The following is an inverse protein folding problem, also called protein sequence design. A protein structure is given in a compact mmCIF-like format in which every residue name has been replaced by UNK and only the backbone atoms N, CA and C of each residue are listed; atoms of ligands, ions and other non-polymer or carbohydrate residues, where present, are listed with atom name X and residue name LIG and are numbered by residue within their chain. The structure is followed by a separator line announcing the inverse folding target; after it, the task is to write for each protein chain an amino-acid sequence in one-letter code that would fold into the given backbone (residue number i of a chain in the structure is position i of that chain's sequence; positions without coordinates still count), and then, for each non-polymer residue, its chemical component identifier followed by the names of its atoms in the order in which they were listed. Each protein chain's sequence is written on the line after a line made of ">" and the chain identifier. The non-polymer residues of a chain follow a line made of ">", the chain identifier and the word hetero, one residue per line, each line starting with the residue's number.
data_IF_927833784946
#
_entry.id   IF_927833784946
#
_cell.length_a   1.000
_cell.length_b   1.000
_cell.length_c   1.000
_cell.angle_alpha   90.00
_cell.angle_beta   90.00
_cell.angle_gamma   90.00
#
_symmetry.space_group_name_H-M   'P 1'
#
loop_
_entity.id
_entity.type
_entity.pdbx_description
1 polymer ?
#
# COMPACT_ATOMS: atom_id res chain seq x y z
N UNK A 1 -44.05 64.07 59.88
CA UNK A 1 -42.37 64.31 59.88
C UNK A 1 -41.89 63.06 59.93
N UNK A 2 -41.15 63.09 58.49
CA UNK A 2 -39.80 62.40 58.40
C UNK A 2 -39.95 60.51 59.72
N UNK A 3 -39.39 59.07 58.86
CA UNK A 3 -38.85 59.14 57.45
C UNK A 3 -38.77 57.73 57.42
N UNK A 4 -39.33 56.83 56.23
CA UNK A 4 -39.18 55.64 56.22
C UNK A 4 -38.67 55.12 54.77
N UNK A 5 -37.34 54.87 54.44
CA UNK A 5 -36.16 54.87 53.59
C UNK A 5 -36.33 53.38 53.09
N UNK A 6 -37.41 53.01 52.24
CA UNK A 6 -37.04 51.67 51.25
C UNK A 6 -36.47 51.29 50.34
N UNK A 7 -35.36 50.94 50.52
CA UNK A 7 -34.20 50.56 49.13
C UNK A 7 -34.93 49.40 48.12
N UNK A 8 -35.58 50.32 46.97
CA UNK A 8 -35.26 49.34 45.95
C UNK A 8 -34.37 48.80 44.96
N UNK A 9 -33.98 47.50 45.36
CA UNK A 9 -32.87 47.35 44.64
C UNK A 9 -33.06 46.84 42.89
N UNK A 10 -32.43 47.66 41.98
CA UNK A 10 -33.60 47.60 40.98
C UNK A 10 -32.59 46.75 40.57
N UNK A 11 -32.63 45.54 39.64
CA UNK A 11 -31.81 44.23 38.91
C UNK A 11 -31.74 45.24 37.69
N UNK A 12 -30.64 45.28 37.37
CA UNK A 12 -29.84 45.31 36.33
C UNK A 12 -30.12 44.27 34.82
N UNK A 13 -30.82 44.59 33.81
CA UNK A 13 -30.53 43.63 32.64
C UNK A 13 -29.81 42.70 32.26
N UNK A 14 -28.46 43.49 32.86
CA UNK A 14 -27.01 42.79 31.84
C UNK A 14 -26.61 41.77 32.85
N UNK A 15 -27.62 41.77 33.99
CA UNK A 15 -26.90 40.61 35.22
C UNK A 15 -27.32 39.24 34.29
N UNK A 16 -28.78 39.63 33.81
CA UNK A 16 -29.33 38.07 33.27
C UNK A 16 -28.93 37.92 32.40
N UNK A 17 -28.27 38.68 31.27
CA UNK A 17 -27.79 38.24 30.20
C UNK A 17 -26.18 36.95 29.93
N UNK A 18 -25.85 37.94 31.72
CA UNK A 18 -24.50 37.53 32.13
C UNK A 18 -24.39 35.84 32.74
N UNK A 19 -25.64 35.56 33.06
CA UNK A 19 -25.90 34.55 33.77
C UNK A 19 -26.29 33.00 32.21
N UNK A 20 -26.92 33.52 31.29
CA UNK A 20 -27.54 33.43 30.28
C UNK A 20 -26.07 32.87 29.00
N UNK A 21 -25.06 33.62 29.44
CA UNK A 21 -24.18 33.35 28.66
C UNK A 21 -23.40 32.12 29.80
N UNK A 22 -23.11 32.30 30.57
CA UNK A 22 -22.31 31.94 31.39
C UNK A 22 -23.04 30.10 31.60
N UNK A 23 -24.28 29.83 31.27
CA UNK A 23 -24.99 28.68 31.35
C UNK A 23 -25.18 28.10 30.26
N UNK A 24 -24.73 28.64 29.08
CA UNK A 24 -24.91 28.47 27.63
C UNK A 24 -22.83 27.93 27.42
N UNK A 25 -22.30 28.44 28.21
CA UNK A 25 -20.74 28.17 27.57
C UNK A 25 -20.27 26.71 29.13
N UNK A 26 -21.23 26.80 30.31
CA UNK A 26 -20.64 25.73 30.82
C UNK A 26 -21.75 24.72 30.34
N UNK A 27 -22.76 24.30 29.70
CA UNK A 27 -23.37 23.53 29.24
C UNK A 27 -22.60 22.89 27.59
N UNK A 28 -22.12 23.87 27.04
CA UNK A 28 -20.91 23.32 25.73
C UNK A 28 -19.94 22.90 26.14
N UNK A 29 -19.28 22.88 27.27
CA UNK A 29 -18.17 22.31 28.17
C UNK A 29 -18.43 21.19 28.70
N UNK A 30 -19.78 21.22 28.99
CA UNK A 30 -20.09 19.61 29.72
C UNK A 30 -20.65 18.83 29.10
N UNK A 31 -20.73 18.96 27.59
CA UNK A 31 -21.00 18.17 26.22
C UNK A 31 -20.00 17.75 25.64
N UNK A 32 -18.75 18.63 25.59
CA UNK A 32 -17.24 18.60 25.15
C UNK A 32 -16.34 17.52 25.97
N UNK A 33 -16.69 18.20 27.62
CA UNK A 33 -16.44 16.76 28.42
C UNK A 33 -17.14 15.59 28.37
N UNK A 34 -18.88 15.13 28.25
CA UNK A 34 -19.14 14.11 28.01
C UNK A 34 -18.66 13.24 26.80
N UNK A 35 -18.73 14.15 25.30
CA UNK A 35 -18.18 13.59 24.37
C UNK A 35 -17.04 13.00 24.36
N UNK A 36 -15.68 13.50 25.42
CA UNK A 36 -14.43 13.21 25.26
C UNK A 36 -14.27 12.18 26.08
N UNK A 37 -15.13 12.21 27.39
CA UNK A 37 -15.26 10.60 28.80
C UNK A 37 -15.61 9.12 27.80
N UNK A 38 -17.16 9.76 26.59
CA UNK A 38 -17.61 8.46 26.46
C UNK A 38 -16.38 7.97 24.66
N UNK A 39 -15.89 9.37 24.08
CA UNK A 39 -14.79 8.94 23.26
C UNK A 39 -13.38 8.18 23.63
N UNK A 40 -13.18 8.24 25.05
CA UNK A 40 -12.46 7.73 25.58
C UNK A 40 -12.49 6.19 26.14
N UNK A 41 -13.66 5.91 26.45
CA UNK A 41 -13.88 4.63 26.71
C UNK A 41 -14.26 3.54 25.75
N UNK A 42 -14.53 4.35 24.36
CA UNK A 42 -14.37 2.94 23.45
C UNK A 42 -12.64 2.88 22.50
N UNK A 43 -11.85 3.89 23.54
CA UNK A 43 -10.38 3.87 23.45
C UNK A 43 -9.55 2.82 23.93
N UNK A 44 -10.31 2.11 24.80
CA UNK A 44 -9.22 1.23 26.19
C UNK A 44 -10.01 0.16 26.25
N UNK A 45 -10.88 -0.60 25.24
CA UNK A 45 -11.35 -1.81 25.38
C UNK A 45 -10.38 -3.16 24.79
N UNK A 46 -9.68 -3.64 26.01
CA UNK A 46 -9.09 -4.59 25.78
C UNK A 46 -9.74 -5.35 25.51
N UNK A 47 -10.32 -6.29 24.64
CA UNK A 47 -11.14 -7.69 24.72
C UNK A 47 -10.88 -8.71 25.12
N UNK A 48 -10.73 -9.36 26.78
CA UNK A 48 -10.73 -10.07 27.24
C UNK A 48 -11.78 -11.41 26.52
N UNK A 49 -11.07 -12.74 25.64
CA UNK A 49 -12.03 -13.22 25.54
C UNK A 49 -12.73 -14.58 26.37
N UNK A 50 -12.77 -14.35 27.44
CA UNK A 50 -12.96 -14.61 28.51
C UNK A 50 -14.68 -14.44 29.23
N UNK A 51 -15.05 -13.60 28.87
CA UNK A 51 -16.46 -12.65 29.27
C UNK A 51 -17.69 -13.88 29.57
N UNK A 52 -18.53 -14.32 30.41
CA UNK A 52 -19.63 -14.99 29.98
C UNK A 52 -21.00 -13.97 29.44
N UNK A 53 -20.52 -12.71 29.48
CA UNK A 53 -21.71 -11.56 29.00
C UNK A 53 -21.89 -11.58 27.53
N UNK A 54 -20.63 -11.89 26.47
CA UNK A 54 -20.97 -11.82 25.01
C UNK A 54 -22.41 -11.85 24.75
N UNK A 55 -22.74 -11.02 24.37
CA UNK A 55 -24.46 -10.93 23.56
C UNK A 55 -23.51 -11.43 22.14
N UNK A 56 -24.28 -12.88 21.38
CA UNK A 56 -23.68 -12.95 20.38
C UNK A 56 -24.59 -12.15 19.04
N UNK A 57 -23.19 -11.47 18.53
CA UNK A 57 -23.41 -10.92 17.33
C UNK A 57 -24.68 -11.16 16.50
N UNK A 58 -25.50 -10.58 15.95
CA UNK A 58 -26.84 -10.47 14.93
C UNK A 58 -26.43 -11.18 13.94
N UNK A 59 -26.49 -12.35 13.94
CA UNK A 59 -27.02 -13.59 12.77
C UNK A 59 -26.54 -13.09 11.19
N UNK A 60 -25.22 -13.51 10.92
CA UNK A 60 -24.23 -13.30 9.57
C UNK A 60 -25.82 -12.89 8.55
N UNK A 61 -25.54 -12.08 7.82
CA UNK A 61 -26.19 -11.38 6.64
C UNK A 61 -25.27 -12.60 5.55
N UNK A 62 -26.01 -13.26 4.88
CA UNK A 62 -25.45 -14.50 4.51
C UNK A 62 -24.01 -13.90 3.51
N UNK A 63 -22.74 -13.89 4.18
CA UNK A 63 -21.93 -13.17 3.04
C UNK A 63 -22.38 -14.30 1.40
N UNK A 64 -22.17 -13.23 0.51
CA UNK A 64 -22.17 -13.52 -0.64
C UNK A 64 -20.69 -14.57 -1.20
N UNK A 65 -20.62 -15.78 -1.77
CA UNK A 65 -19.48 -16.59 -1.15
C UNK A 65 -18.41 -15.81 -2.07
N UNK A 66 -17.37 -15.28 -1.23
CA UNK A 66 -16.71 -15.16 -1.87
C UNK A 66 -15.82 -15.82 -3.07
N UNK A 67 -15.75 -15.27 -4.36
CA UNK A 67 -15.09 -16.01 -5.03
C UNK A 67 -13.72 -16.41 -4.95
N UNK A 68 -13.85 -17.69 -4.96
CA UNK A 68 -12.17 -18.13 -4.59
C UNK A 68 -11.42 -18.19 -5.89
N UNK A 69 -10.23 -17.20 -6.24
CA UNK A 69 -9.14 -17.73 -7.31
C UNK A 69 -8.76 -19.15 -7.44
N UNK A 70 -9.56 -19.72 -8.46
CA UNK A 70 -8.90 -20.96 -8.86
C UNK A 70 -7.30 -21.49 -9.12
N UNK A 71 -6.97 -22.44 -8.63
CA UNK A 71 -5.16 -22.44 -8.28
C UNK A 71 -4.90 -23.44 -8.75
N UNK A 72 -3.64 -23.61 -9.14
CA UNK A 72 -2.72 -24.57 -9.78
C UNK A 72 -2.27 -24.21 -10.93
N UNK A 73 -1.42 -25.65 -11.64
CA UNK A 73 -0.95 -25.19 -13.20
C UNK A 73 -1.75 -24.82 -14.02
N UNK A 74 -1.81 -23.67 -14.77
CA UNK A 74 -2.52 -23.77 -15.68
C UNK A 74 -3.43 -22.59 -15.19
N UNK A 75 -3.77 -22.19 -14.06
CA UNK A 75 -4.87 -20.91 -13.34
C UNK A 75 -3.49 -19.63 -13.31
N UNK A 76 -3.88 -18.00 -14.04
CA UNK A 76 -2.91 -17.17 -13.58
C UNK A 76 -2.85 -16.96 -11.81
N UNK A 77 -1.82 -16.19 -11.71
CA UNK A 77 -1.21 -15.92 -10.45
C UNK A 77 -2.08 -15.14 -9.76
N UNK A 78 -1.91 -15.20 -8.36
CA UNK A 78 -2.61 -13.88 -7.17
C UNK A 78 -1.91 -13.12 -6.90
N UNK A 79 -1.88 -11.49 -7.25
CA UNK A 79 -1.07 -10.64 -6.47
C UNK A 79 -1.76 -10.10 -5.21
N UNK A 80 -0.97 -9.69 -4.32
CA UNK A 80 -1.64 -9.01 -3.16
C UNK A 80 -0.62 -7.40 -3.49
N UNK A 81 -1.69 -6.40 -3.47
CA UNK A 81 -1.18 -5.08 -3.40
C UNK A 81 -0.97 -4.71 -1.99
N UNK A 82 0.39 -4.02 -1.72
CA UNK A 82 0.04 -3.30 -0.92
C UNK A 82 0.88 -1.44 -1.24
N UNK A 83 -0.55 -0.73 -1.56
CA UNK A 83 -0.49 0.73 -1.83
C UNK A 83 -0.42 1.55 -0.94
N UNK A 84 0.42 2.43 -0.93
CA UNK A 84 0.72 3.46 0.06
C UNK A 84 0.48 4.61 -0.32
N UNK A 85 0.60 5.69 0.70
CA UNK A 85 0.14 7.19 0.72
C UNK A 85 0.67 7.89 1.86
N UNK A 86 0.82 9.15 1.58
CA UNK A 86 0.73 10.06 2.68
C UNK A 86 -0.59 10.89 2.72
N UNK A 87 -0.34 12.44 3.28
CA UNK A 87 -0.98 13.60 3.14
C UNK A 87 -1.23 14.12 1.62
N UNK A 88 -2.71 14.38 1.79
CA UNK A 88 -3.25 14.25 0.38
C UNK A 88 -3.07 13.56 -0.79
N UNK A 89 -2.52 11.90 -0.42
CA UNK A 89 -2.65 11.35 -1.53
C UNK A 89 -3.95 10.49 -1.87
N UNK A 90 -5.00 10.76 -0.44
CA UNK A 90 -6.06 9.93 -0.83
C UNK A 90 -7.02 9.52 -2.30
N UNK A 91 -6.54 10.62 -3.28
CA UNK A 91 -7.33 10.69 -4.60
C UNK A 91 -6.23 9.74 -5.76
N UNK A 92 -5.06 9.82 -5.03
CA UNK A 92 -3.76 9.25 -6.09
C UNK A 92 -4.09 8.33 -5.76
N UNK A 93 -4.44 7.15 -4.54
CA UNK A 93 -3.53 5.38 -3.75
C UNK A 93 -5.58 5.44 -4.48
N UNK A 94 -6.65 6.33 -4.48
CA UNK A 94 -7.92 5.81 -4.81
C UNK A 94 -7.65 5.57 -6.55
N UNK A 95 -7.13 6.22 -7.24
CA UNK A 95 -6.97 6.03 -8.92
C UNK A 95 -5.48 5.04 -9.27
N UNK A 96 -5.16 4.91 -8.47
CA UNK A 96 -4.11 3.74 -8.14
C UNK A 96 -4.89 2.34 -8.47
N UNK A 97 -5.28 2.39 -7.37
CA UNK A 97 -5.99 1.16 -7.26
C UNK A 97 -7.18 0.78 -7.94
N UNK A 98 -7.76 1.58 -8.86
CA UNK A 98 -8.73 1.71 -9.94
C UNK A 98 -7.75 0.94 -11.13
N UNK A 99 -6.88 1.56 -10.93
CA UNK A 99 -5.78 1.20 -12.39
C UNK A 99 -5.44 -0.03 -12.18
N UNK A 100 -5.24 -0.88 -11.08
CA UNK A 100 -4.62 -1.78 -10.69
C UNK A 100 -5.13 -2.91 -10.56
N UNK A 101 -7.10 -2.43 -10.19
CA UNK A 101 -7.97 -3.78 -9.98
C UNK A 101 -8.42 -4.69 -10.59
N UNK A 102 -8.06 -5.68 -10.11
CA UNK A 102 -8.85 -6.90 -10.41
C UNK A 102 -9.31 -8.08 -9.60
N UNK A 103 -10.64 -8.93 -9.67
CA UNK A 103 -11.21 -9.76 -8.76
C UNK A 103 -10.66 -10.28 -7.94
N UNK A 104 -9.44 -10.95 -8.35
CA UNK A 104 -9.00 -11.95 -8.24
C UNK A 104 -7.89 -12.17 -7.30
N UNK A 105 -7.16 -10.56 -7.32
CA UNK A 105 -6.16 -10.08 -6.10
C UNK A 105 -6.89 -9.58 -5.30
N UNK A 106 -5.39 -9.46 -3.99
CA UNK A 106 -5.92 -9.08 -2.88
C UNK A 106 -5.15 -6.83 -2.89
N UNK A 107 -5.91 -6.15 -1.86
CA UNK A 107 -5.38 -5.40 -1.63
C UNK A 107 -5.12 -4.43 -0.23
N UNK A 108 -4.44 -3.95 -0.01
CA UNK A 108 -4.44 -3.34 1.18
C UNK A 108 -3.95 -2.41 1.20
N UNK A 109 -4.92 -0.98 0.88
CA UNK A 109 -4.60 0.27 1.11
C UNK A 109 -4.26 0.96 2.54
N UNK A 110 -3.13 1.67 2.56
CA UNK A 110 -2.48 2.57 3.43
C UNK A 110 -1.91 3.57 3.36
N UNK A 111 -2.43 4.68 4.21
CA UNK A 111 -2.42 5.90 4.32
C UNK A 111 -1.28 6.49 6.01
N UNK A 112 -0.30 6.27 5.47
CA UNK A 112 0.57 7.08 7.13
C UNK A 112 0.27 8.03 8.25
N UNK A 113 1.10 8.05 8.73
CA UNK A 113 0.37 9.31 10.12
C UNK A 113 0.55 10.42 9.76
N UNK A 114 1.21 10.63 8.40
CA UNK A 114 0.60 12.06 8.09
C UNK A 114 -0.50 12.78 7.05
N UNK A 115 -1.07 11.64 7.06
CA UNK A 115 -2.44 11.92 6.32
C UNK A 115 -3.67 12.05 8.03
N UNK A 116 -4.50 12.85 7.41
CA UNK A 116 -5.69 13.16 8.34
C UNK A 116 -6.95 11.94 8.42
N UNK A 117 -7.26 12.28 9.85
CA UNK A 117 -8.18 11.35 10.05
C UNK A 117 -9.39 11.07 9.18
N UNK A 118 -9.61 12.03 8.89
CA UNK A 118 -10.81 12.31 7.65
C UNK A 118 -10.43 11.94 6.43
N UNK A 119 -9.10 11.76 5.64
CA UNK A 119 -8.27 11.19 4.56
C UNK A 119 -8.51 9.79 4.89
N UNK A 120 -7.95 8.65 5.96
CA UNK A 120 -8.18 7.92 5.96
C UNK A 120 -9.90 6.96 5.58
N UNK A 121 -10.20 8.21 6.84
CA UNK A 121 -12.00 7.53 6.47
C UNK A 121 -12.83 7.74 5.27
N UNK A 122 -12.33 8.85 4.16
CA UNK A 122 -12.69 9.41 3.02
C UNK A 122 -12.09 7.85 1.64
N UNK A 123 -10.67 7.22 2.49
CA UNK A 123 -10.52 5.80 1.59
C UNK A 123 -11.14 4.93 1.93
N UNK A 124 -11.29 4.82 3.19
CA UNK A 124 -12.40 3.29 3.69
C UNK A 124 -13.76 3.77 3.23
N UNK A 125 -14.44 4.56 2.99
CA UNK A 125 -15.95 5.34 2.65
C UNK A 125 -15.58 4.44 0.92
N UNK A 126 -14.50 5.44 0.28
CA UNK A 126 -14.31 4.87 -1.24
C UNK A 126 -14.46 3.54 -1.60
N UNK A 127 -12.86 2.77 -0.56
CA UNK A 127 -13.23 1.55 -0.79
C UNK A 127 -14.70 0.64 -0.87
N UNK A 128 -15.73 0.96 0.49
CA UNK A 128 -17.05 0.77 0.56
C UNK A 128 -18.21 1.05 -0.29
N UNK A 129 -17.97 2.01 -1.21
CA UNK A 129 -18.88 2.15 -2.02
C UNK A 129 -18.96 2.04 -3.72
N UNK A 130 -18.03 0.97 -3.91
CA UNK A 130 -17.59 0.64 -5.12
C UNK A 130 -18.14 -0.82 -5.33
N UNK A 131 -19.29 -0.74 -6.04
CA UNK A 131 -20.04 -2.21 -5.95
C UNK A 131 -18.94 -3.31 -6.69
N UNK A 132 -18.29 -2.88 -7.35
CA UNK A 132 -16.55 -4.36 -7.90
C UNK A 132 -16.11 -4.63 -6.36
N UNK A 133 -15.71 -3.72 -5.64
CA UNK A 133 -14.94 -4.03 -4.08
C UNK A 133 -15.88 -4.08 -3.05
N UNK A 134 -16.93 -3.84 -2.92
CA UNK A 134 -17.41 -4.95 -1.92
C UNK A 134 -18.26 -6.18 -2.43
N UNK A 135 -18.67 -6.57 -3.82
CA UNK A 135 -19.15 -7.98 -4.30
C UNK A 135 -17.85 -9.12 -4.30
N UNK A 136 -16.84 -8.17 -4.62
CA UNK A 136 -15.62 -9.75 -4.49
C UNK A 136 -14.18 -9.61 -3.27
N UNK A 137 -14.90 -8.35 -1.92
CA UNK A 137 -14.42 -8.37 -0.94
C UNK A 137 -12.94 -8.32 -0.49
N UNK A 138 -12.20 -7.78 -1.71
CA UNK A 138 -10.93 -8.41 -2.04
C UNK A 138 -9.75 -7.10 -1.80
N UNK A 139 -10.33 -5.77 -1.49
CA UNK A 139 -10.10 -4.50 -0.82
C UNK A 139 -9.78 -3.98 0.62
N UNK A 140 -8.82 -4.28 1.54
CA UNK A 140 -8.56 -3.76 2.95
C UNK A 140 -8.04 -2.50 3.16
N UNK A 141 -8.25 -1.64 4.05
CA UNK A 141 -8.13 -0.28 4.34
C UNK A 141 -7.19 -0.04 5.93
N UNK A 142 -6.04 0.19 6.03
CA UNK A 142 -5.33 0.10 7.09
C UNK A 142 -5.81 1.09 8.02
N UNK A 143 -6.62 1.21 9.01
CA UNK A 143 -7.23 1.80 9.63
C UNK A 143 -6.32 3.20 10.59
N UNK A 144 -4.74 2.37 11.18
CA UNK A 144 -3.65 3.04 11.62
C UNK A 144 -2.98 3.38 10.50
N UNK A 145 -2.45 4.52 10.35
CA UNK A 145 -1.31 4.79 9.71
C UNK A 145 -0.23 4.59 10.19
N UNK A 146 1.05 4.10 9.51
CA UNK A 146 2.37 4.08 10.23
C UNK A 146 3.35 5.21 10.23
N UNK A 147 3.81 5.81 11.32
CA UNK A 147 4.81 7.06 11.17
C UNK A 147 5.74 7.00 10.20
N UNK A 148 6.15 7.75 9.30
CA UNK A 148 7.04 6.93 8.08
C UNK A 148 7.95 8.99 8.09
N UNK A 149 8.86 8.70 7.86
CA UNK A 149 9.98 9.52 6.88
C UNK A 149 9.97 9.20 5.23
N UNK A 150 10.00 7.63 5.05
CA UNK A 150 10.55 7.04 3.77
C UNK A 150 11.95 6.65 3.83
N UNK A 151 12.86 7.70 3.87
CA UNK A 151 14.52 7.10 3.98
C UNK A 151 14.27 6.58 4.95
N UNK A 152 14.32 6.43 6.33
CA UNK A 152 14.44 5.42 7.10
C UNK A 152 14.02 3.84 7.52
N UNK A 153 14.32 3.15 8.36
CA UNK A 153 14.23 1.95 8.58
C UNK A 153 12.58 1.56 8.95
N UNK A 154 11.93 2.72 9.19
CA UNK A 154 10.69 3.14 9.25
C UNK A 154 9.49 2.88 8.10
N UNK A 155 10.21 2.74 6.74
CA UNK A 155 9.63 2.08 5.60
C UNK A 155 9.83 0.52 5.82
N UNK A 156 10.67 -0.18 5.81
CA UNK A 156 11.03 -0.93 5.58
C UNK A 156 9.86 -1.90 6.78
N UNK A 157 9.85 -1.44 7.71
CA UNK A 157 8.80 -1.96 8.80
C UNK A 157 7.42 -1.72 8.64
N UNK A 158 6.73 -0.89 7.96
CA UNK A 158 5.50 -0.73 7.30
C UNK A 158 5.38 -1.55 6.37
N UNK A 159 6.23 -1.66 5.24
CA UNK A 159 5.93 -2.68 4.50
C UNK A 159 6.02 -4.31 5.15
N UNK A 160 6.36 -4.67 6.29
CA UNK A 160 6.83 -5.79 6.67
C UNK A 160 5.56 -5.89 7.91
N UNK A 161 5.33 -4.76 8.04
CA UNK A 161 3.64 -4.80 9.01
C UNK A 161 2.41 -4.84 7.76
N UNK A 162 2.27 -4.33 6.82
CA UNK A 162 1.35 -4.12 5.64
C UNK A 162 1.95 -5.84 4.82
N UNK A 163 2.53 -6.44 4.98
CA UNK A 163 2.74 -7.61 4.33
C UNK A 163 2.61 -8.64 5.24
N UNK A 164 2.58 -8.20 6.66
CA UNK A 164 2.08 -9.20 8.00
C UNK A 164 0.47 -9.16 7.87
N UNK A 165 -0.22 -8.47 7.44
CA UNK A 165 -1.55 -8.03 7.48
C UNK A 165 -1.94 -8.84 5.96
N UNK A 166 -1.76 -8.82 4.86
CA UNK A 166 -1.67 -9.52 3.95
C UNK A 166 -1.63 -11.23 3.91
N UNK A 167 -1.06 -11.39 4.74
CA UNK A 167 -0.49 -13.24 4.84
C UNK A 167 -1.72 -13.63 5.87
N UNK A 168 -2.39 -12.29 6.76
CA UNK A 168 -3.82 -13.28 7.42
C UNK A 168 -5.24 -12.75 6.83
N UNK A 169 -5.16 -11.63 5.92
CA UNK A 169 -6.28 -11.22 5.55
C UNK A 169 -6.69 -12.41 4.39
N UNK A 170 -6.02 -12.22 3.61
CA UNK A 170 -6.31 -13.45 2.16
C UNK A 170 -5.37 -14.37 2.63
N UNK A 171 -6.00 -15.48 1.77
CA UNK A 171 -5.75 -17.32 1.83
C UNK A 171 -4.65 -17.12 0.01
N UNK A 172 -3.81 -17.43 0.82
CA UNK A 172 -2.54 -18.15 -0.49
C UNK A 172 -2.55 -16.68 -2.27
N UNK A 173 -1.98 -16.17 -1.60
CA UNK A 173 -1.93 -15.07 -3.09
C UNK A 173 -0.58 -15.87 -3.67
N UNK A 174 -0.32 -15.25 -4.45
CA UNK A 174 1.66 -15.92 -4.96
C UNK A 174 2.58 -14.75 -4.92
N UNK A 175 2.43 -13.62 -5.08
CA UNK A 175 3.55 -12.30 -4.95
C UNK A 175 3.14 -11.04 -4.14
N UNK A 176 3.58 -10.78 -3.66
CA UNK A 176 3.35 -9.33 -2.97
C UNK A 176 3.96 -7.97 -4.16
N UNK A 177 3.08 -7.34 -4.16
CA UNK A 177 3.81 -6.00 -5.39
C UNK A 177 3.68 -4.31 -4.36
N UNK A 178 4.43 -3.78 -3.82
CA UNK A 178 4.35 -2.57 -2.94
C UNK A 178 4.12 -1.53 -4.18
N UNK A 179 3.02 -0.49 -3.80
CA UNK A 179 3.25 0.69 -4.52
C UNK A 179 3.00 2.10 -3.90
N UNK A 180 3.96 3.10 -4.29
CA UNK A 180 3.25 4.25 -3.69
C UNK A 180 2.65 4.91 -4.43
N UNK A 181 1.89 5.85 -4.05
CA UNK A 181 1.08 6.74 -4.82
C UNK A 181 1.61 8.02 -5.77
N UNK A 182 2.26 7.54 -6.34
CA UNK A 182 3.41 8.36 -7.07
C UNK A 182 3.54 6.92 -8.41
N UNK A 183 3.18 5.67 -8.07
CA UNK A 183 3.70 5.00 -8.87
C UNK A 183 2.08 4.62 -9.95
N UNK A 184 2.20 3.77 -11.24
CA UNK A 184 1.28 3.49 -12.28
C UNK A 184 1.34 2.69 -13.06
N UNK A 185 0.60 1.86 -13.43
CA UNK A 185 0.72 0.30 -14.26
C UNK A 185 1.29 1.16 -15.75
N UNK A 186 1.65 -0.10 -16.01
CA UNK A 186 2.33 0.00 -17.63
C UNK A 186 1.51 -0.78 -18.47
N UNK A 187 0.96 -1.62 -17.51
CA UNK A 187 0.05 -2.86 -18.46
C UNK A 187 -1.13 -2.91 -17.95
N UNK A 188 -1.97 -4.11 -18.63
CA UNK A 188 -3.26 -4.35 -17.72
C UNK A 188 -2.61 -5.04 -16.50
N UNK A 189 -4.50 -5.82 -16.10
CA UNK A 189 -4.03 -6.83 -14.72
C UNK A 189 -4.24 -7.73 -15.57
N UNK A 190 -4.64 -8.09 -16.81
CA UNK A 190 -4.97 -9.54 -17.16
C UNK A 190 -3.64 -9.68 -18.26
N UNK A 191 -2.73 -8.42 -18.39
CA UNK A 191 -1.70 -8.54 -19.36
C UNK A 191 -0.22 -9.23 -18.23
N UNK A 192 -0.71 -8.61 -16.73
CA UNK A 192 0.24 -8.82 -15.67
C UNK A 192 -0.02 -9.82 -15.45
N UNK A 193 -1.11 -10.90 -15.31
CA UNK A 193 -1.42 -12.05 -15.10
C UNK A 193 -1.04 -12.84 -16.11
N UNK A 194 -0.96 -13.06 -17.58
CA UNK A 194 -0.82 -13.40 -18.47
C UNK A 194 0.83 -13.95 -18.41
N UNK A 195 1.77 -12.50 -18.09
CA UNK A 195 3.16 -12.54 -18.63
C UNK A 195 4.03 -13.44 -17.14
N UNK A 196 2.67 -13.05 -15.86
CA UNK A 196 3.20 -13.84 -14.30
C UNK A 196 3.14 -15.03 -14.46
N UNK A 197 2.23 -15.99 -15.42
CA UNK A 197 1.48 -17.20 -15.51
C UNK A 197 2.88 -18.60 -15.67
N UNK A 198 3.93 -17.78 -16.87
CA UNK A 198 4.91 -18.96 -17.35
C UNK A 198 6.10 -18.88 -15.68
N UNK A 199 5.92 -17.86 -15.25
CA UNK A 199 7.02 -17.59 -14.00
C UNK A 199 6.14 -18.68 -12.99
N UNK A 200 7.81 -19.18 -12.50
CA UNK A 200 7.90 -19.94 -11.25
C UNK A 200 7.63 -19.68 -10.19
N UNK A 201 6.65 -19.38 -9.07
CA UNK A 201 5.80 -18.91 -8.65
C UNK A 201 6.66 -18.64 -6.68
N UNK A 202 7.55 -19.28 -7.03
CA UNK A 202 8.90 -19.36 -5.54
C UNK A 202 9.75 -17.69 -5.94
N UNK A 203 9.98 -17.68 -7.50
CA UNK A 203 11.02 -16.20 -7.63
C UNK A 203 10.36 -15.19 -6.81
N UNK A 204 11.46 -14.19 -6.92
CA UNK A 204 11.38 -13.15 -6.47
C UNK A 204 12.35 -11.79 -7.70
N UNK A 205 11.48 -10.51 -7.94
CA UNK A 205 11.52 -9.72 -8.33
C UNK A 205 12.76 -8.80 -7.71
N UNK A 206 13.98 -8.96 -7.44
CA UNK A 206 14.85 -8.25 -6.55
C UNK A 206 15.63 -7.52 -7.21
N UNK A 207 16.19 -6.38 -7.34
CA UNK A 207 17.02 -5.82 -8.62
C UNK A 207 17.93 -5.98 -7.38
N UNK A 208 19.33 -5.78 -6.91
CA UNK A 208 20.35 -6.28 -6.55
C UNK A 208 21.96 -5.72 -6.93
N UNK A 209 22.81 -5.43 -6.24
CA UNK A 209 24.06 -5.65 -6.64
C UNK A 209 25.05 -5.56 -5.18
N UNK A 210 26.17 -6.35 -4.94
CA UNK A 210 27.28 -6.04 -4.03
C UNK A 210 27.11 -4.61 -3.27
N UNK A 211 26.85 -4.28 -2.46
CA UNK A 211 27.54 -3.29 -2.09
C UNK A 211 28.73 -2.90 -1.56
N UNK A 212 29.78 -1.67 -2.46
CA UNK A 212 30.75 -1.57 -2.10
C UNK A 212 31.01 -0.45 -1.19
N UNK A 213 30.45 0.31 -0.70
CA UNK A 213 30.55 1.12 0.54
C UNK A 213 30.96 0.57 1.42
N UNK A 214 32.47 0.85 2.22
CA UNK A 214 33.01 0.59 3.19
C UNK A 214 32.39 0.94 4.38
N UNK A 215 31.46 1.87 4.54
CA UNK A 215 31.13 2.60 5.65
C UNK A 215 29.53 3.29 5.65
N UNK A 216 28.56 3.33 6.50
CA UNK A 216 27.42 3.81 6.07
C UNK A 216 27.12 5.36 7.03
N UNK A 217 26.24 5.65 6.84
CA UNK A 217 26.07 7.03 7.72
C UNK A 217 25.04 6.23 8.91
N UNK A 218 25.17 6.78 9.70
CA UNK A 218 24.30 6.51 10.91
C UNK A 218 23.46 7.07 11.31
N UNK A 219 21.84 6.85 11.06
CA UNK A 219 20.59 7.94 11.18
C UNK A 219 19.75 6.94 12.05
N UNK A 220 18.61 8.30 13.01
CA UNK A 220 18.18 7.90 14.07
C UNK A 220 16.84 8.14 13.54
N UNK A 221 15.93 7.19 13.04
CA UNK A 221 14.61 7.48 12.68
C UNK A 221 13.27 7.11 13.65
N UNK A 222 12.92 8.66 13.91
CA UNK A 222 12.24 8.37 14.74
C UNK A 222 10.34 7.67 14.75
N UNK A 223 10.38 7.68 13.94
CA UNK A 223 8.87 7.17 13.22
C UNK A 223 9.02 5.66 14.08
N UNK A 224 9.98 5.04 14.03
CA UNK A 224 9.73 3.85 14.84
C UNK A 224 9.16 3.79 16.40
N UNK A 225 9.42 5.22 17.42
CA UNK A 225 9.15 4.91 18.49
C UNK A 225 7.96 6.05 18.44
N UNK A 226 6.96 6.97 17.38
CA UNK A 226 6.50 8.05 17.69
C UNK A 226 4.96 7.41 16.54
N UNK A 227 4.01 8.35 16.54
CA UNK A 227 3.07 8.11 16.22
C UNK A 227 2.99 9.20 14.82
N UNK A 228 3.71 9.95 14.98
CA UNK A 228 3.78 11.30 14.04
C UNK A 228 4.95 11.29 13.09
N UNK A 229 4.53 11.45 11.84
CA UNK A 229 5.62 11.70 11.09
C UNK A 229 6.45 12.85 11.51
N UNK A 230 8.21 12.05 11.44
CA UNK A 230 9.23 13.26 11.80
C UNK A 230 10.39 12.87 10.77
N UNK A 231 11.43 13.87 10.35
CA UNK A 231 12.20 14.00 9.84
C UNK A 231 13.16 13.03 10.45
N UNK A 232 13.93 12.02 9.61
CA UNK A 232 15.15 11.66 10.14
C UNK A 232 16.38 12.51 10.31
N UNK A 233 17.19 11.98 11.50
CA UNK A 233 18.02 12.63 12.15
C UNK A 233 19.28 12.08 12.00
N UNK A 234 20.50 12.66 11.32
CA UNK A 234 21.54 12.46 10.76
C UNK A 234 22.61 11.94 12.33
N UNK A 235 23.43 11.14 12.58
CA UNK A 235 24.53 11.40 13.54
C UNK A 235 25.80 11.51 12.77
N UNK A 236 26.68 12.02 13.69
CA UNK A 236 27.79 12.14 13.03
C UNK A 236 28.43 11.20 12.71
N UNK A 237 27.95 9.87 13.26
CA UNK A 237 28.91 8.50 13.07
C UNK A 237 29.00 7.81 11.77
N UNK A 238 29.69 6.92 11.75
CA UNK A 238 29.81 6.08 10.20
C UNK A 238 29.52 4.22 11.30
N UNK A 239 28.93 3.31 10.23
CA UNK A 239 29.01 2.26 10.42
C UNK A 239 29.65 1.57 9.60
N UNK A 240 31.03 0.91 9.96
CA UNK A 240 31.69 -0.40 9.22
C UNK A 240 30.51 -1.47 8.54
N UNK A 241 31.26 -1.69 7.42
CA UNK A 241 30.43 -3.18 6.58
C UNK A 241 30.68 -4.46 7.66
N UNK A 242 29.43 -4.79 7.97
CA UNK A 242 29.54 -5.77 8.80
C UNK A 242 30.42 -7.06 8.55
N UNK A 243 31.35 -7.90 8.82
CA UNK A 243 31.55 -9.48 8.88
C UNK A 243 30.72 -10.47 9.04
N UNK A 244 29.88 -10.31 9.18
CA UNK A 244 29.11 -11.56 9.08
C UNK A 244 27.85 -11.85 8.04
N UNK A 245 27.30 -11.11 7.51
CA UNK A 245 26.71 -11.04 6.39
C UNK A 245 27.51 -10.02 5.04
N UNK A 246 26.96 -10.31 4.14
CA UNK A 246 27.10 -8.98 2.52
C UNK A 246 26.48 -8.02 2.38
N UNK A 247 26.39 -6.94 2.51
CA UNK A 247 25.30 -6.01 2.46
C UNK A 247 25.38 -6.06 0.75
N UNK A 248 23.74 -6.17 0.16
CA UNK A 248 23.61 -5.67 -0.93
C UNK A 248 22.91 -4.61 -1.09
N UNK A 249 22.21 -3.74 -2.57
CA UNK A 249 21.57 -2.43 -2.56
C UNK A 249 20.88 -3.14 -3.80
N UNK A 250 19.98 -1.99 -4.10
CA UNK A 250 19.36 -2.03 -5.73
C UNK A 250 17.90 -1.37 -4.94
N UNK A 251 16.99 -1.67 -6.46
CA UNK A 251 15.39 -0.83 -6.09
C UNK A 251 14.60 -0.84 -4.77
N UNK A 252 14.24 0.06 -4.11
CA UNK A 252 13.54 -0.48 -3.21
C UNK A 252 11.93 -0.67 -3.56
N UNK A 253 11.67 -1.20 -4.82
CA UNK A 253 10.50 -1.58 -5.18
C UNK A 253 10.37 -3.30 -6.18
N UNK A 254 10.36 -4.18 -4.65
CA UNK A 254 10.77 -5.70 -5.38
C UNK A 254 9.16 -5.86 -5.62
N UNK A 255 9.19 -7.28 -6.28
CA UNK A 255 8.23 -7.98 -6.40
C UNK A 255 8.44 -9.47 -5.79
N UNK A 256 8.00 -9.43 -4.45
CA UNK A 256 8.01 -10.79 -3.30
C UNK A 256 7.30 -12.16 -3.52
N UNK A 257 7.87 -13.04 -3.49
CA UNK A 257 6.99 -14.28 -3.92
C UNK A 257 6.66 -14.41 -2.20
N UNK A 258 5.12 -14.81 -1.87
CA UNK A 258 4.70 -15.33 -0.80
C UNK A 258 5.74 -15.86 0.05
N UNK A 259 6.20 -17.16 -0.58
CA UNK A 259 7.18 -17.79 0.71
C UNK A 259 8.48 -16.86 1.24
N UNK A 260 9.11 -16.40 0.18
CA UNK A 260 9.96 -15.41 0.54
C UNK A 260 9.76 -14.02 1.95
N UNK A 261 8.10 -13.78 1.52
CA UNK A 261 7.64 -12.88 2.77
C UNK A 261 7.25 -13.59 4.24
N UNK A 262 6.68 -14.70 4.32
CA UNK A 262 6.47 -15.69 5.15
C UNK A 262 7.53 -15.88 5.92
N UNK A 263 9.14 -15.82 5.31
CA UNK A 263 10.22 -15.75 5.71
C UNK A 263 10.59 -14.37 6.52
N UNK A 264 10.73 -13.35 5.73
CA UNK A 264 11.16 -12.06 6.20
C UNK A 264 10.10 -11.65 7.46
N UNK A 265 8.84 -12.07 7.58
CA UNK A 265 7.78 -11.61 8.53
C UNK A 265 7.82 -12.77 10.16
N UNK A 266 8.07 -14.23 9.69
CA UNK A 266 8.34 -15.19 10.38
C UNK A 266 9.59 -15.41 11.40
N UNK A 267 10.74 -14.92 10.19
CA UNK A 267 11.95 -15.40 10.45
C UNK A 267 12.46 -15.96 11.58
N UNK A 268 12.38 -17.38 11.08
CA UNK A 268 12.47 -18.10 11.65
C UNK A 268 13.82 -18.99 11.77
N UNK A 269 15.16 -18.03 11.16
CA UNK A 269 16.38 -18.52 11.37
C UNK A 269 17.01 -17.22 11.71
N UNK A 270 16.23 -16.24 12.40
CA UNK A 270 16.76 -15.43 13.02
C UNK A 270 17.35 -14.26 11.59
N UNK A 271 17.70 -15.00 10.78
CA UNK A 271 18.69 -13.53 9.65
C UNK A 271 17.93 -12.49 9.64
N UNK A 272 16.15 -12.83 9.40
CA UNK A 272 15.69 -11.16 9.15
C UNK A 272 15.32 -10.38 10.52
N UNK A 273 15.35 -10.94 11.56
CA UNK A 273 15.56 -10.00 12.84
C UNK A 273 16.72 -9.61 13.19
N UNK A 274 18.01 -10.22 12.51
CA UNK A 274 19.11 -9.81 12.92
C UNK A 274 19.89 -8.48 11.90
N UNK A 275 18.95 -8.47 10.69
CA UNK A 275 19.16 -7.65 9.47
C UNK A 275 18.05 -6.56 10.11
N UNK A 276 16.67 -6.73 10.38
CA UNK A 276 16.21 -5.91 11.16
C UNK A 276 16.89 -4.99 11.83
N UNK A 277 17.33 -5.59 12.86
CA UNK A 277 18.55 -4.89 14.16
C UNK A 277 19.28 -4.29 13.75
N UNK A 278 19.85 -4.79 12.78
CA UNK A 278 21.19 -4.10 11.50
C UNK A 278 20.35 -2.70 11.10
N UNK A 279 19.62 -2.75 9.97
CA UNK A 279 19.03 -1.03 9.12
C UNK A 279 18.45 -0.51 10.54
N UNK A 280 17.70 -0.79 11.81
CA UNK A 280 17.26 0.29 12.43
C UNK A 280 18.21 1.60 12.72
N UNK A 281 19.12 1.91 12.30
CA UNK A 281 19.87 3.24 12.18
C UNK A 281 20.50 3.28 10.41
N UNK A 282 19.62 2.61 9.60
CA UNK A 282 20.54 2.88 8.36
C UNK A 282 19.71 4.02 6.99
N UNK A 283 20.40 4.60 6.57
CA UNK A 283 19.63 5.52 5.89
C UNK A 283 19.14 4.40 4.04
N UNK A 284 18.34 4.91 3.91
CA UNK A 284 17.48 4.14 2.05
C UNK A 284 17.68 2.61 2.28
N UNK A 285 17.35 2.63 4.06
CA UNK A 285 17.12 1.23 4.38
C UNK A 285 16.37 0.17 3.27
N UNK A 286 14.62 0.59 2.98
CA UNK A 286 14.35 -0.25 1.50
C UNK A 286 15.27 -0.44 0.96
N UNK A 287 16.36 0.15 0.15
CA UNK A 287 17.36 -0.52 -0.72
C UNK A 287 17.74 -1.70 -0.38
N UNK A 288 18.10 -1.87 1.07
CA UNK A 288 18.76 -2.93 1.06
C UNK A 288 18.53 -4.46 2.02
N UNK A 289 17.37 -4.07 2.75
CA UNK A 289 16.59 -5.38 3.23
C UNK A 289 16.51 -6.55 2.63
N UNK A 290 15.38 -6.05 1.63
CA UNK A 290 14.97 -7.22 0.73
C UNK A 290 16.60 -7.82 0.34
N UNK A 291 16.83 -7.17 -0.18
CA UNK A 291 18.18 -7.56 -1.18
C UNK A 291 19.34 -8.18 -0.24
N UNK A 292 19.58 -7.86 0.89
CA UNK A 292 20.73 -8.39 1.72
C UNK A 292 19.93 -10.00 2.30
N UNK A 293 18.43 -9.82 2.76
CA UNK A 293 17.88 -11.47 3.64
C UNK A 293 17.32 -11.83 2.39
N UNK A 294 17.55 -12.05 0.82
CA UNK A 294 17.96 -12.61 -0.16
C UNK A 294 18.92 -13.29 -0.34
N UNK A 295 20.25 -12.04 -0.58
CA UNK A 295 21.56 -12.97 -0.58
C UNK A 295 22.15 -13.63 0.47
N UNK A 296 21.52 -13.78 1.77
CA UNK A 296 22.39 -14.18 2.60
C UNK A 296 21.31 -15.54 3.55
N UNK A 297 20.60 -15.62 2.77
CA UNK A 297 19.44 -16.63 2.92
C UNK A 297 19.70 -18.03 2.03
N UNK A 298 20.12 -19.00 2.59
CA UNK A 298 20.56 -20.46 1.51
C UNK A 298 19.39 -20.61 0.52
N UNK A 299 18.27 -20.31 1.28
CA UNK A 299 17.00 -20.56 0.97
C UNK A 299 16.16 -19.71 -0.27
N UNK A 300 16.95 -18.89 -0.06
CA UNK A 300 16.11 -17.74 -1.45
C UNK A 300 17.34 -16.82 -2.24
N UNK A 301 18.57 -17.39 -2.03
CA UNK A 301 19.89 -17.12 -2.60
C UNK A 301 19.67 -17.18 -4.63
N UNK A 302 18.99 -18.49 -4.58
CA UNK A 302 18.65 -18.85 -6.04
C UNK A 302 17.12 -19.01 -6.31
N UNK A 303 16.28 -17.93 -5.99
CA UNK A 303 15.17 -17.68 -5.87
C UNK A 303 14.69 -16.33 -6.93
N UNK A 304 16.04 -15.57 -7.39
CA UNK A 304 16.00 -14.02 -7.58
C UNK A 304 16.19 -14.11 -8.97
N UNK A 305 15.27 -13.09 -9.37
CA UNK A 305 15.33 -12.50 -10.83
C UNK A 305 15.91 -10.67 -10.60
N UNK A 306 17.13 -10.28 -10.73
CA UNK A 306 17.93 -9.31 -10.77
C UNK A 306 17.17 -8.32 -11.59
N UNK A 307 15.84 -7.75 -11.04
CA UNK A 307 15.32 -6.60 -12.15
C UNK A 307 14.34 -6.23 -11.38
N UNK A 308 13.71 -5.35 -11.29
CA UNK A 308 12.22 -4.18 -10.63
C UNK A 308 11.01 -4.43 -11.65
N UNK A 309 11.27 -4.98 -12.72
CA UNK A 309 10.18 -4.71 -13.50
C UNK A 309 9.44 -3.29 -13.70
N UNK A 310 10.23 -2.57 -13.02
CA UNK A 310 10.06 -0.90 -12.88
C UNK A 310 11.20 -0.06 -13.50
N UNK A 311 9.90 0.73 -14.08
CA UNK A 311 11.16 1.94 -15.18
C UNK A 311 10.83 2.96 -14.18
N UNK A 312 11.99 4.12 -14.38
CA UNK A 312 11.81 5.50 -13.67
C UNK A 312 11.03 6.23 -14.52
N UNK A 313 10.42 7.31 -13.74
CA UNK A 313 9.42 8.28 -15.25
C UNK A 313 10.38 9.20 -15.20
N UNK A 314 10.97 9.49 -16.78
CA UNK A 314 11.97 10.70 -17.31
C UNK A 314 11.33 12.07 -16.90
N UNK A 315 12.39 12.93 -16.18
CA UNK A 315 11.90 14.25 -15.94
C UNK A 315 11.02 14.87 -16.86
N UNK A 316 10.03 16.03 -16.32
CA UNK A 316 9.73 16.63 -17.18
C UNK A 316 10.64 17.47 -18.24
N UNK A 317 10.68 17.45 -19.49
CA UNK A 317 11.36 18.53 -20.04
C UNK A 317 10.61 19.05 -20.86
N UNK A 318 10.80 20.37 -21.12
CA UNK A 318 10.08 21.39 -21.91
C UNK A 318 9.27 21.25 -23.14
N UNK A 319 9.61 19.90 -23.59
CA UNK A 319 8.93 19.87 -25.22
C UNK A 319 8.32 18.44 -25.59
N UNK A 320 8.44 17.32 -24.80
CA UNK A 320 8.27 16.42 -25.46
C UNK A 320 7.76 15.22 -24.32
N UNK A 321 6.71 15.75 -24.16
CA UNK A 321 5.13 14.34 -23.41
C UNK A 321 4.95 13.08 -24.16
N UNK A 322 5.02 13.28 -25.78
CA UNK A 322 4.67 12.25 -26.34
C UNK A 322 6.27 11.02 -26.41
N UNK A 323 7.58 12.11 -26.32
CA UNK A 323 8.77 11.51 -26.11
C UNK A 323 8.68 10.39 -24.76
N UNK A 324 8.49 11.25 -23.33
CA UNK A 324 7.83 10.48 -22.08
C UNK A 324 7.43 9.21 -22.31
N UNK A 325 5.51 9.37 -22.89
CA UNK A 325 4.71 8.20 -22.84
C UNK A 325 5.53 7.40 -23.67
N UNK A 326 5.99 7.20 -24.95
CA UNK A 326 6.88 6.28 -25.63
C UNK A 326 7.99 5.68 -25.45
N UNK A 327 8.94 6.07 -24.29
CA UNK A 327 9.76 5.17 -23.62
C UNK A 327 8.98 4.84 -22.26
N UNK A 328 7.74 5.37 -21.49
CA UNK A 328 7.60 4.23 -20.63
C UNK A 328 7.05 3.07 -21.56
N UNK A 329 5.81 3.38 -22.36
CA UNK A 329 5.10 2.13 -22.98
C UNK A 329 5.93 1.19 -23.58
N UNK A 330 6.97 1.97 -23.86
CA UNK A 330 7.94 1.07 -24.84
C UNK A 330 9.13 0.34 -23.82
N UNK A 331 9.17 0.67 -22.70
CA UNK A 331 9.91 0.08 -21.71
C UNK A 331 9.77 -1.60 -21.55
N UNK A 332 8.85 -2.16 -21.97
CA UNK A 332 8.76 -3.24 -21.16
C UNK A 332 8.26 -3.84 -19.73
N UNK A 333 8.59 -2.62 -18.85
CA UNK A 333 7.83 -2.56 -17.18
C UNK A 333 6.33 -3.15 -16.96
N UNK A 334 5.98 -3.63 -16.19
CA UNK A 334 4.80 -3.62 -15.90
C UNK A 334 4.54 -2.23 -15.02
N UNK A 335 5.43 -1.78 -14.25
CA UNK A 335 5.49 0.00 -13.83
C UNK A 335 5.81 0.90 -13.89
N UNK A 336 6.03 2.10 -13.63
CA UNK A 336 6.39 3.23 -13.86
C UNK A 336 6.25 3.97 -12.29
N UNK A 337 7.17 5.21 -12.01
CA UNK A 337 6.84 5.82 -11.02
C UNK A 337 8.58 6.51 -10.84
N UNK A 338 8.64 7.57 -9.92
CA UNK A 338 7.51 8.49 -9.63
C UNK A 338 7.28 9.41 -10.44
N UNK A 339 5.48 9.21 -10.63
CA UNK A 339 4.93 10.54 -11.13
C UNK A 339 4.81 11.71 -10.01
N UNK A 340 5.09 12.84 -10.99
CA UNK A 340 4.77 14.16 -10.31
C UNK A 340 3.46 14.60 -10.37
N UNK A 341 2.67 15.87 -10.78
CA UNK A 341 1.88 16.35 -11.04
C UNK A 341 1.64 16.18 -13.03
N UNK A 342 1.82 14.92 -13.12
CA UNK A 342 1.97 14.74 -14.45
C UNK A 342 -0.01 14.20 -14.55
N UNK A 343 -0.75 14.47 -14.42
CA UNK A 343 -2.02 13.90 -14.73
C UNK A 343 -2.23 13.88 -16.61
N UNK A 344 -1.70 14.58 -17.32
CA UNK A 344 -2.41 14.86 -18.68
C UNK A 344 -1.30 12.74 -19.18
N UNK A 345 -0.12 13.08 -18.54
CA UNK A 345 -0.20 11.48 -18.80
C UNK A 345 -0.45 10.47 -18.40
N UNK A 346 -0.47 10.44 -16.94
CA UNK A 346 -1.61 9.33 -16.20
C UNK A 346 -2.45 9.07 -17.21
N UNK A 347 -3.40 10.23 -17.78
CA UNK A 347 -4.84 9.93 -18.52
C UNK A 347 -4.62 9.49 -19.34
N UNK A 348 -3.34 9.70 -20.57
CA UNK A 348 -3.20 8.79 -21.51
C UNK A 348 -2.87 7.67 -21.42
N UNK A 349 -1.96 7.04 -20.47
CA UNK A 349 -1.84 5.99 -19.91
C UNK A 349 -3.50 5.34 -20.21
N UNK A 350 -4.16 5.71 -18.92
CA UNK A 350 -5.41 5.17 -18.40
C UNK A 350 -6.27 5.00 -20.07
N UNK A 351 -6.38 6.18 -20.78
CA UNK A 351 -6.78 5.88 -22.42
C UNK A 351 -6.31 4.51 -23.20
N UNK A 352 -4.93 4.59 -23.30
CA UNK A 352 -4.38 4.31 -24.46
C UNK A 352 -3.59 2.73 -24.10
N UNK A 353 -3.29 2.81 -22.84
CA UNK A 353 -2.74 1.17 -22.30
C UNK A 353 -3.57 0.56 -21.27
N UNK A 354 -4.41 0.69 -20.67
CA UNK A 354 -5.54 0.25 -19.64
C UNK A 354 -6.62 0.43 -20.29
N UNK A 355 -7.04 1.36 -21.03
CA UNK A 355 -8.26 1.42 -21.87
C UNK A 355 -9.19 1.79 -20.78
N UNK A 356 -9.36 2.41 -19.01
CA UNK A 356 -9.81 2.53 -18.24
C UNK A 356 -10.89 3.84 -18.14
N UNK A 357 -11.81 3.84 -17.94
CA UNK A 357 -12.89 5.02 -17.96
C UNK A 357 -13.10 5.70 -16.74
N UNK A 358 -12.77 6.99 -16.89
CA UNK A 358 -13.18 8.10 -16.09
C UNK A 358 -13.01 7.06 -14.55
N UNK A 359 -14.28 7.17 -14.48
CA UNK A 359 -14.66 6.27 -13.14
C UNK A 359 -15.08 5.16 -12.81
N UNK A 360 -14.36 4.49 -13.93
CA UNK A 360 -14.28 3.02 -13.65
C UNK A 360 -13.01 2.59 -13.10
N UNK A 361 -12.92 0.97 -12.98
CA UNK A 361 -11.84 0.31 -13.03
C UNK A 361 -11.27 -0.39 -14.25
N UNK A 362 -10.12 -0.69 -14.09
CA UNK A 362 -9.58 -1.02 -15.28
C UNK A 362 -10.48 -2.42 -16.08
N UNK A 363 -10.69 -2.53 -17.19
CA UNK A 363 -11.71 -3.66 -17.77
C UNK A 363 -10.67 -4.69 -18.04
N UNK A 364 -10.58 -5.86 -17.63
CA UNK A 364 -10.10 -7.27 -17.69
C UNK A 364 -11.25 -8.65 -18.71
N UNK A 365 -10.99 -9.67 -18.75
CA UNK A 365 -11.42 -10.94 -19.20
C UNK A 365 -12.48 -11.41 -18.35
N UNK A 366 -12.43 -11.11 -16.54
CA UNK A 366 -13.01 -11.21 -15.78
C UNK A 366 -13.89 -10.40 -15.65
N UNK A 367 -15.16 -9.30 -16.60
CA UNK A 367 -15.78 -8.25 -16.85
C UNK A 367 -16.94 -8.86 -17.24
N UNK A 368 -18.31 -9.04 -17.04
CA UNK A 368 -19.17 -9.71 -17.71
C UNK A 368 -19.66 -8.75 -18.89
N UNK A 369 -19.92 -9.49 -20.16
CA UNK A 369 -20.40 -8.83 -20.90
C UNK A 369 -21.65 -7.91 -21.24
N UNK A 370 -21.53 -6.59 -21.46
CA UNK A 370 -22.74 -5.88 -21.00
C UNK A 370 -23.89 -6.75 -22.45
N UNK A 371 -25.33 -6.70 -21.94
CA UNK A 371 -26.14 -7.18 -23.24
C UNK A 371 -26.67 -5.60 -23.84
N UNK A 372 -25.96 -5.03 -24.33
CA UNK A 372 -26.24 -3.27 -25.23
C UNK A 372 -25.16 -3.53 -26.25
N UNK A 373 -26.47 -3.16 -27.55
CA UNK A 373 -25.72 -3.49 -28.69
C UNK A 373 -24.64 -2.26 -29.69
N UNK A 374 -24.74 -1.40 -28.51
CA UNK A 374 -23.20 -0.18 -28.75
C UNK A 374 -22.07 -0.52 -28.03
N UNK A 375 -20.81 -1.21 -28.65
CA UNK A 375 -19.76 -0.55 -29.16
C UNK A 375 -18.19 -0.02 -27.81
N UNK A 376 -19.42 -0.06 -26.41
CA UNK A 376 -18.50 0.10 -24.87
C UNK A 376 -19.09 -0.74 -24.11
N UNK A 377 -19.18 -1.90 -23.91
CA UNK A 377 -19.69 -2.46 -22.95
C UNK A 377 -18.83 -1.95 -21.65
N UNK A 378 -19.62 -1.35 -20.34
CA UNK A 378 -19.07 -1.27 -19.36
C UNK A 378 -18.81 -2.30 -18.55
N UNK A 379 -17.62 -2.69 -18.16
CA UNK A 379 -17.54 -3.51 -17.27
C UNK A 379 -18.29 -3.86 -15.97
N UNK A 380 -19.26 -4.70 -16.36
CA UNK A 380 -20.51 -5.36 -15.40
C UNK A 380 -19.38 -6.46 -14.71
N UNK A 381 -20.04 -6.22 -13.29
CA UNK A 381 -19.69 -7.36 -12.50
C UNK A 381 -20.44 -8.77 -12.92
N UNK A 382 -19.52 -9.95 -12.08
CA UNK A 382 -20.07 -10.81 -12.07
C UNK A 382 -19.53 -12.29 -13.15
N UNK A 383 -18.52 -11.76 -14.12
CA UNK A 383 -17.76 -12.34 -14.74
C UNK A 383 -16.70 -13.01 -14.39
N UNK A 384 -16.18 -14.03 -15.25
CA UNK A 384 -15.18 -15.04 -14.60
C UNK A 384 -13.62 -14.61 -14.21
N UNK A 385 -13.42 -14.19 -12.37
CA UNK A 385 -12.47 -14.21 -12.00
C UNK A 385 -10.58 -14.67 -12.54
N UNK A 386 -11.23 -16.30 -12.98
CA UNK A 386 -9.87 -16.62 -13.60
C UNK A 386 -9.60 -16.58 -15.27
N UNK A 387 -10.37 -15.87 -16.25
CA UNK A 387 -10.23 -15.29 -17.50
C UNK A 387 -9.75 -14.19 -17.46
N UNK A 388 -8.06 -14.42 -18.31
CA UNK A 388 -7.24 -13.32 -18.44
C UNK A 388 -6.89 -13.05 -20.13
N UNK A 389 -7.29 -12.27 -20.85
CA UNK A 389 -7.05 -11.84 -21.96
C UNK A 389 -5.77 -10.84 -21.96
N UNK A 390 -4.71 -11.32 -22.81
CA UNK A 390 -3.45 -11.02 -22.94
C UNK A 390 -3.64 -9.84 -24.21
N UNK A 391 -2.82 -8.68 -24.31
CA UNK A 391 -2.50 -7.62 -25.09
C UNK A 391 -0.95 -7.64 -25.30
N UNK A 392 -0.61 -6.87 -26.60
CA UNK A 392 0.52 -6.22 -26.83
C UNK A 392 1.52 -5.97 -25.56
N UNK A 393 0.98 -5.31 -24.87
CA UNK A 393 1.68 -4.68 -23.65
C UNK A 393 2.27 -5.89 -22.54
N UNK A 394 1.12 -7.24 -22.43
CA UNK A 394 1.26 -8.47 -21.81
C UNK A 394 1.96 -9.55 -22.18
N UNK A 395 2.42 -9.92 -23.78
CA UNK A 395 3.59 -10.34 -24.55
C UNK A 395 4.78 -9.62 -24.43
N UNK A 396 4.74 -8.11 -24.21
CA UNK A 396 5.87 -7.42 -24.64
C UNK A 396 6.82 -7.52 -23.23
N UNK A 397 6.24 -7.31 -21.79
CA UNK A 397 6.36 -8.03 -20.33
C UNK A 397 6.68 -9.37 -20.17
N UNK A 398 6.15 -10.59 -21.20
CA UNK A 398 6.09 -11.77 -21.20
C UNK A 398 7.56 -11.98 -21.35
N UNK A 399 7.99 -11.28 -22.69
CA UNK A 399 9.12 -11.09 -23.31
C UNK A 399 10.51 -10.75 -22.64
N UNK A 400 10.09 -9.82 -21.67
CA UNK A 400 11.11 -9.10 -20.91
C UNK A 400 11.91 -9.98 -19.89
N UNK A 401 10.23 -10.96 -18.86
CA UNK A 401 10.67 -11.72 -17.69
C UNK A 401 11.28 -12.94 -18.48
N UNK A 402 10.68 -13.61 -20.08
CA UNK A 402 11.60 -14.89 -20.60
C UNK A 402 13.34 -14.37 -20.47
N UNK A 403 13.55 -13.53 -20.76
CA UNK A 403 14.99 -13.12 -21.33
C UNK A 403 15.59 -12.90 -20.11
N UNK A 404 14.90 -12.51 -18.73
CA UNK A 404 15.20 -12.23 -17.50
C UNK A 404 15.73 -13.79 -16.92
N UNK A 405 14.42 -14.56 -16.75
CA UNK A 405 14.61 -15.85 -16.56
C UNK A 405 15.46 -16.81 -16.85
N UNK A 406 15.86 -16.34 -18.36
CA UNK A 406 16.71 -17.44 -19.41
C UNK A 406 17.72 -17.07 -19.12
N UNK A 407 18.47 -15.85 -18.61
CA UNK A 407 20.00 -15.03 -18.63
C UNK A 407 20.37 -15.21 -16.87
N UNK A 408 19.06 -16.18 -15.94
CA UNK A 408 19.48 -16.18 -14.51
C UNK A 408 20.34 -17.15 -14.64
N UNK A 409 20.37 -18.32 -15.82
CA UNK A 409 21.36 -19.32 -15.12
C UNK A 409 22.77 -18.88 -15.48
N UNK A 410 23.10 -18.04 -13.99
CA UNK A 410 24.77 -18.02 -13.65
C UNK A 410 25.80 -18.41 -14.64
N UNK A 411 26.32 -17.64 -15.45
CA UNK A 411 27.44 -17.66 -16.08
C UNK A 411 28.45 -17.16 -15.09
N UNK A 412 28.44 -17.27 -13.96
CA UNK A 412 29.22 -16.10 -13.15
C UNK A 412 29.24 -17.06 -11.87
N UNK A 413 28.68 -17.89 -11.79
CA UNK A 413 28.31 -19.11 -10.17
C UNK A 413 29.21 -19.89 -10.23
N UNK A 414 30.33 -19.95 -10.92
CA UNK A 414 31.06 -21.20 -11.05
C UNK A 414 32.83 -20.64 -10.28
N UNK A 415 32.77 -20.73 -8.91
CA UNK A 415 34.04 -20.99 -8.88
C UNK A 415 33.63 -20.49 -6.80
#
# INVERSE_FOLDING_TARGET
>A
MAHSSSWLTTCSPWSAFATLAALMTSALVLSYASSSFLNRQAAYEYDDPSSPDAESPPSAVAAAGALVPRKGPGYPPVFAYYITGGRGDCLRVTRLLKAVYHPRNRYLLHLDAGAGAYERARLASYARSEQAFLEYGNVHVAGKGDALDGRGPSAVAAVLRGAAVLLRVGQDWDWLVTLGAADYPLVTQDDLLYAFSSVPRDLNFIDHRPDSKTHHVVVLDQNLLQSTNAEISFSSGHREKPDAFELFRGSPWPILSRAFVEHCVAAPDNLPRTLLMYFSNTLDAAEFYFQTVMANSPRFRNSTINHSVRIDVPPPDADQQQSRYGTLVGSGAAFAGRFGDDEALLQKIDEEVLRRPLDGVTPGGWCARGSGEEGAAECAIGGDIDAVREGAAGQRLASLIAGLVGSGACDGCKS
#
